data_IF_267179188107
#
_entry.id   IF_267179188107
#
_cell.length_a   1.000
_cell.length_b   1.000
_cell.length_c   1.000
_cell.angle_alpha   90.00
_cell.angle_beta   90.00
_cell.angle_gamma   90.00
#
_symmetry.space_group_name_H-M   'P 1'
#
loop_
_entity.id
_entity.type
_entity.pdbx_description
1 polymer ?
#
# COMPACT_ATOMS: atom_id res chain seq x y z
N UNK A 1 -10.84 11.60 -20.85
CA UNK A 1 -12.32 11.24 -20.52
C UNK A 1 -12.89 10.21 -20.48
N UNK A 2 -13.45 9.92 -19.50
CA UNK A 2 -14.17 8.19 -19.53
C UNK A 2 -15.77 8.29 -20.05
N UNK A 3 -16.07 7.10 -21.05
CA UNK A 3 -17.65 7.33 -21.33
C UNK A 3 -18.33 6.07 -20.36
N UNK A 4 -18.72 6.06 -19.35
CA UNK A 4 -19.40 5.52 -18.99
C UNK A 4 -20.36 4.90 -19.23
N UNK A 5 -21.39 3.65 -20.06
CA UNK A 5 -22.71 3.32 -20.69
C UNK A 5 -22.67 2.23 -19.86
N UNK A 6 -24.33 2.18 -19.17
CA UNK A 6 -25.24 1.03 -18.93
C UNK A 6 -26.34 0.33 -19.90
N UNK A 7 -25.61 -0.70 -19.97
CA UNK A 7 -26.37 -1.71 -21.95
C UNK A 7 -27.64 -2.00 -21.25
N UNK A 8 -28.16 -1.92 -19.81
CA UNK A 8 -29.52 -2.28 -19.36
C UNK A 8 -30.35 -0.92 -19.46
N UNK A 9 -29.86 0.14 -19.05
CA UNK A 9 -30.70 1.48 -19.33
C UNK A 9 -30.43 2.50 -20.11
N UNK A 10 -29.45 2.01 -21.18
CA UNK A 10 -28.68 2.93 -22.49
C UNK A 10 -28.40 4.46 -21.47
N UNK A 11 -28.96 4.74 -20.50
CA UNK A 11 -27.52 5.63 -19.36
C UNK A 11 -26.93 5.64 -19.73
N UNK A 12 -26.00 7.14 -19.92
CA UNK A 12 -24.48 7.00 -20.37
C UNK A 12 -23.94 8.37 -19.45
N UNK A 13 -22.83 8.23 -18.84
CA UNK A 13 -22.35 9.21 -18.00
C UNK A 13 -20.68 9.74 -18.50
N UNK A 14 -20.21 10.63 -18.14
CA UNK A 14 -19.03 11.36 -18.88
C UNK A 14 -18.13 11.71 -17.35
N UNK A 15 -17.13 11.23 -17.54
CA UNK A 15 -15.87 12.23 -16.53
C UNK A 15 -14.75 12.32 -17.01
N UNK A 16 -13.84 13.11 -16.69
CA UNK A 16 -12.37 13.77 -16.70
C UNK A 16 -11.91 13.51 -15.55
N UNK A 17 -10.79 13.60 -15.78
CA UNK A 17 -9.67 13.71 -14.61
C UNK A 17 -9.77 15.10 -13.88
N UNK A 18 -10.08 15.21 -12.61
CA UNK A 18 -10.67 16.36 -12.54
C UNK A 18 -8.90 16.30 -10.88
N UNK A 19 -7.96 15.89 -11.47
CA UNK A 19 -6.78 15.99 -10.11
C UNK A 19 -6.56 15.44 -9.17
N UNK A 20 -8.13 14.90 -8.92
CA UNK A 20 -7.90 14.11 -7.08
C UNK A 20 -7.02 13.42 -6.72
N UNK A 21 -6.49 13.95 -5.68
CA UNK A 21 -5.45 13.19 -4.76
C UNK A 21 -6.31 12.95 -3.50
N UNK A 22 -6.40 11.50 -3.36
CA UNK A 22 -6.88 10.87 -2.08
C UNK A 22 -6.05 11.40 -0.97
N UNK A 23 -6.60 11.60 0.41
CA UNK A 23 -5.56 11.98 1.40
C UNK A 23 -5.33 10.64 1.90
N UNK A 24 -4.11 11.01 2.53
CA UNK A 24 -3.20 9.41 3.23
C UNK A 24 -4.15 8.95 4.41
N UNK A 25 -4.94 9.55 4.71
CA UNK A 25 -5.65 9.67 6.00
C UNK A 25 -7.46 9.26 5.32
N UNK A 26 -7.95 8.49 6.22
CA UNK A 26 -9.64 8.28 6.11
C UNK A 26 -9.76 7.66 4.28
N UNK A 27 -9.22 7.64 3.35
CA UNK A 27 -9.17 7.41 1.65
C UNK A 27 -10.00 5.87 1.98
N UNK A 28 -11.12 5.37 1.26
CA UNK A 28 -11.60 4.27 1.37
C UNK A 28 -10.81 3.36 0.06
N UNK A 29 -10.45 1.94 0.17
CA UNK A 29 -10.20 0.93 -0.32
C UNK A 29 -10.38 -0.03 -1.30
N UNK A 30 -9.83 0.32 -2.68
CA UNK A 30 -10.22 0.05 -4.31
C UNK A 30 -8.82 -0.34 -4.46
N UNK A 31 -9.06 -1.79 -4.60
CA UNK A 31 -7.68 -2.81 -5.01
C UNK A 31 -7.09 -2.04 -6.26
N UNK A 32 -5.72 -1.98 -6.38
CA UNK A 32 -4.98 -1.79 -7.41
C UNK A 32 -5.11 0.03 -7.38
N UNK A 33 -5.83 0.55 -6.97
CA UNK A 33 -6.33 2.19 -7.14
C UNK A 33 -5.49 2.88 -5.55
N UNK A 34 -6.23 2.55 -4.26
CA UNK A 34 -6.49 3.10 -3.28
C UNK A 34 -6.07 1.84 -2.30
N UNK A 35 -5.22 1.03 -2.43
CA UNK A 35 -5.15 -0.09 -1.87
C UNK A 35 -3.80 0.31 -0.68
N UNK A 36 -3.10 -0.54 0.10
CA UNK A 36 -1.76 -0.50 0.81
C UNK A 36 -0.52 -0.21 0.35
N UNK A 37 -0.20 -0.41 -0.70
CA UNK A 37 1.02 -0.36 -1.83
C UNK A 37 0.59 1.52 -2.36
N UNK A 38 -0.59 1.83 -2.68
CA UNK A 38 -0.78 3.11 -3.50
C UNK A 38 -0.42 4.09 -2.18
N UNK A 39 -0.50 3.29 -0.58
CA UNK A 39 -0.75 4.84 0.21
C UNK A 39 0.94 4.80 0.61
N UNK A 40 1.48 3.90 -0.04
CA UNK A 40 3.00 3.71 0.27
C UNK A 40 3.48 4.59 -0.50
N UNK A 41 3.41 4.67 -1.77
CA UNK A 41 3.52 5.85 -2.91
C UNK A 41 3.07 6.55 -2.50
N UNK A 42 2.14 7.51 -2.72
CA UNK A 42 1.81 8.52 -1.76
C UNK A 42 2.35 9.22 -0.97
N UNK A 43 2.50 8.58 0.13
CA UNK A 43 3.20 9.11 1.40
C UNK A 43 4.50 9.18 1.06
N UNK A 44 5.20 8.62 0.02
CA UNK A 44 6.13 8.69 -0.12
C UNK A 44 7.12 9.95 -1.22
N UNK A 45 5.98 10.20 -2.31
CA UNK A 45 5.16 11.46 -3.09
C UNK A 45 5.33 12.77 -2.30
N UNK A 46 4.58 12.55 -1.21
CA UNK A 46 4.11 13.81 -0.37
C UNK A 46 5.25 14.04 0.77
N UNK A 47 6.28 13.12 1.64
CA UNK A 47 6.76 13.54 2.46
C UNK A 47 7.98 13.26 2.32
N UNK A 48 8.94 13.29 0.90
CA UNK A 48 9.76 12.55 0.49
C UNK A 48 10.11 13.12 -0.84
N UNK A 49 9.10 13.45 -1.59
CA UNK A 49 9.29 13.86 -2.94
C UNK A 49 9.86 12.36 -3.97
N UNK A 50 9.95 11.34 -3.55
CA UNK A 50 10.19 10.01 -4.08
C UNK A 50 8.98 9.46 -4.64
N UNK A 51 9.30 9.47 -5.96
CA UNK A 51 8.30 8.81 -7.10
C UNK A 51 8.74 7.25 -6.67
N UNK A 52 7.88 6.00 -6.10
CA UNK A 52 8.18 5.04 -6.25
C UNK A 52 7.06 4.42 -7.34
N UNK A 53 7.83 3.37 -7.80
CA UNK A 53 7.37 2.61 -8.85
C UNK A 53 5.73 1.44 -8.67
N UNK A 54 5.05 2.16 -9.49
CA UNK A 54 3.96 0.87 -9.24
C UNK A 54 4.07 0.02 -10.06
N UNK A 55 3.34 -1.38 -9.56
CA UNK A 55 3.22 -2.42 -10.01
C UNK A 55 1.71 -3.11 -10.37
N UNK A 56 1.77 -3.70 -11.53
CA UNK A 56 0.45 -4.26 -11.66
C UNK A 56 -0.61 -5.31 -10.70
N UNK A 57 -1.35 -5.05 -10.24
CA UNK A 57 -1.71 -6.04 -9.14
C UNK A 57 -2.29 -7.40 -9.99
N UNK A 58 -2.36 -8.28 -9.80
CA UNK A 58 -3.20 -9.05 -10.03
C UNK A 58 -4.66 -9.03 -9.71
N UNK A 59 -5.10 -10.16 -10.68
CA UNK A 59 -6.74 -9.30 -11.08
C UNK A 59 -7.54 -9.35 -9.67
N UNK A 60 -7.56 -10.28 -8.56
CA UNK A 60 -7.96 -10.73 -7.24
C UNK A 60 -6.90 -10.75 -6.51
N UNK A 61 -7.18 -10.04 -4.83
CA UNK A 61 -6.30 -9.97 -3.63
C UNK A 61 -5.46 -11.55 -3.56
N UNK A 62 -6.59 -12.33 -3.60
CA UNK A 62 -6.08 -14.02 -3.33
C UNK A 62 -5.19 -14.38 -4.62
N UNK A 63 -4.66 -14.08 -5.63
CA UNK A 63 -3.74 -14.06 -6.40
C UNK A 63 -2.39 -13.63 -6.05
N UNK A 64 -2.47 -12.40 -5.74
CA UNK A 64 -1.26 -11.74 -4.91
C UNK A 64 -0.75 -12.61 -3.98
N UNK A 65 -1.59 -13.26 -2.92
CA UNK A 65 -0.80 -14.65 -2.33
C UNK A 65 -0.30 -15.40 -2.34
N UNK A 66 -0.50 -15.83 -3.78
CA UNK A 66 0.29 -16.99 -4.41
C UNK A 66 1.44 -16.65 -5.05
N UNK A 67 1.67 -14.76 -5.70
CA UNK A 67 2.83 -14.31 -6.20
C UNK A 67 3.35 -13.47 -5.28
N UNK A 68 4.40 -13.34 -4.41
CA UNK A 68 4.53 -12.44 -3.19
C UNK A 68 4.88 -11.27 -4.01
N UNK A 69 5.03 -10.49 -4.23
CA UNK A 69 5.26 -9.12 -5.52
C UNK A 69 5.92 -8.44 -4.78
N UNK A 70 5.67 -7.90 -3.21
CA UNK A 70 6.29 -6.79 -2.26
C UNK A 70 7.83 -7.76 -2.27
N UNK A 71 7.79 -8.77 -2.09
CA UNK A 71 9.27 -9.57 -1.51
C UNK A 71 10.00 -9.53 -3.41
N UNK A 72 9.51 -9.63 -4.49
CA UNK A 72 10.14 -9.81 -5.60
C UNK A 72 10.40 -8.43 -6.17
N UNK A 73 9.72 -7.55 -5.78
CA UNK A 73 9.74 -6.33 -6.02
C UNK A 73 10.37 -5.21 -5.34
N UNK A 74 10.45 -5.25 -3.89
CA UNK A 74 11.40 -4.10 -2.98
C UNK A 74 12.80 -3.91 -3.75
N UNK A 75 13.43 -4.38 -3.73
CA UNK A 75 14.74 -3.87 -4.56
C UNK A 75 14.74 -3.41 -5.68
N UNK A 76 13.76 -3.59 -6.55
CA UNK A 76 13.08 -2.91 -8.07
C UNK A 76 12.67 -1.70 -7.81
N UNK A 77 12.24 -1.70 -6.57
CA UNK A 77 11.58 -0.14 -6.44
C UNK A 77 12.41 0.59 -5.07
N UNK A 78 14.14 0.20 -4.85
CA UNK A 78 14.80 0.72 -4.00
C UNK A 78 14.80 0.68 -2.74
N UNK A 79 14.05 -0.38 -2.56
CA UNK A 79 14.08 -1.10 -1.01
C UNK A 79 15.04 -2.31 -0.87
N UNK A 80 15.83 -1.96 0.39
CA UNK A 80 16.36 -3.34 1.13
C UNK A 80 16.02 -3.60 2.48
N UNK A 81 16.11 -4.96 2.59
CA UNK A 81 15.53 -5.38 4.05
C UNK A 81 16.84 -5.29 4.83
N UNK A 82 15.76 -4.72 5.93
CA UNK A 82 16.86 -4.33 7.30
C UNK A 82 17.31 -5.55 8.03
N UNK A 83 18.71 -5.73 8.43
CA UNK A 83 18.94 -6.86 9.07
C UNK A 83 17.93 -6.85 10.70
N UNK A 84 18.04 -8.31 11.44
CA UNK A 84 17.01 -8.11 12.27
C UNK A 84 17.97 -7.07 13.71
N UNK A 85 19.07 -6.56 14.23
CA UNK A 85 19.60 -5.79 14.83
C UNK A 85 19.42 -4.23 14.11
N UNK A 86 18.89 -3.67 13.23
CA UNK A 86 18.89 -2.60 12.56
C UNK A 86 17.41 -2.03 13.46
N UNK A 87 17.47 -0.59 13.93
CA UNK A 87 16.14 -0.09 14.32
C UNK A 87 15.44 0.40 13.39
N UNK A 88 13.89 -0.11 13.51
CA UNK A 88 13.18 1.24 12.76
C UNK A 88 13.19 2.70 12.61
N UNK A 89 13.50 3.46 11.69
CA UNK A 89 12.96 4.85 11.52
C UNK A 89 11.92 5.27 10.36
N UNK A 90 11.54 6.61 10.75
CA UNK A 90 10.29 6.84 9.89
C UNK A 90 10.95 6.90 8.50
N UNK A 91 9.73 6.18 7.59
CA UNK A 91 9.60 5.63 6.30
C UNK A 91 9.71 4.85 6.13
N UNK A 92 10.19 3.60 7.06
CA UNK A 92 10.52 2.30 6.78
C UNK A 92 9.39 1.55 6.61
N UNK A 93 9.32 0.26 5.33
CA UNK A 93 8.06 -0.22 4.84
C UNK A 93 8.23 -1.79 5.94
N UNK A 94 6.90 -1.85 6.21
CA UNK A 94 6.49 -3.34 7.05
C UNK A 94 5.68 -4.20 6.45
N UNK A 95 6.32 -4.90 5.72
CA UNK A 95 5.69 -5.97 5.27
C UNK A 95 4.88 -7.21 6.22
N UNK A 96 3.46 -7.53 6.12
CA UNK A 96 2.87 -8.17 7.20
C UNK A 96 1.97 -9.06 6.50
N UNK A 97 1.66 -10.25 7.37
CA UNK A 97 0.53 -11.24 6.77
C UNK A 97 -0.48 -10.76 7.72
N UNK A 98 -1.78 -10.32 7.25
CA UNK A 98 -2.86 -9.73 8.24
C UNK A 98 -4.40 -10.92 7.54
N UNK A 99 -4.99 -11.69 8.06
CA UNK A 99 -5.85 -12.53 7.69
C UNK A 99 -5.83 -13.75 6.98
N UNK A 100 -4.14 -13.84 7.06
CA UNK A 100 -4.15 -15.04 5.92
C UNK A 100 -2.72 -15.07 5.63
N UNK A 101 -2.01 -16.78 5.41
CA UNK A 101 -0.84 -16.90 5.42
C UNK A 101 0.17 -16.26 3.93
N UNK A 102 1.49 -15.93 4.04
CA UNK A 102 1.81 -14.94 3.40
C UNK A 102 2.13 -13.59 3.70
N UNK A 103 2.98 -12.87 3.04
CA UNK A 103 3.28 -10.91 3.29
C UNK A 103 2.07 -10.81 2.07
N UNK A 104 0.97 -10.21 2.73
CA UNK A 104 -0.06 -9.66 1.78
C UNK A 104 -0.60 -8.34 1.52
N UNK A 105 0.19 -7.36 3.17
CA UNK A 105 0.03 -5.88 3.41
C UNK A 105 1.08 -5.47 3.76
N UNK A 106 1.09 -4.12 3.05
CA UNK A 106 2.77 -3.22 3.61
C UNK A 106 2.16 -2.13 3.98
N UNK A 107 2.87 -1.85 5.70
CA UNK A 107 2.58 -0.25 6.10
C UNK A 107 3.77 0.22 5.86
N UNK A 108 3.82 1.80 6.94
CA UNK A 108 4.86 2.29 7.17
C UNK A 108 5.07 2.94 8.36
N UNK A 109 6.41 2.65 8.66
CA UNK A 109 6.72 3.02 10.22
C UNK A 109 6.70 4.51 10.08
N UNK A 110 5.91 5.31 11.59
CA UNK A 110 6.40 6.16 11.54
C UNK A 110 6.08 6.86 13.13
N UNK A 111 7.03 7.14 14.05
CA UNK A 111 7.54 7.59 15.14
C UNK A 111 6.65 6.43 15.82
N UNK A 112 6.63 5.43 16.04
CA UNK A 112 6.21 4.25 16.95
C UNK A 112 5.13 3.81 16.09
N UNK A 113 4.26 4.42 15.45
CA UNK A 113 3.01 3.95 14.92
C UNK A 113 2.88 3.43 13.20
N UNK A 114 1.95 3.17 12.81
CA UNK A 114 2.03 2.39 11.41
C UNK A 114 1.00 3.33 10.77
N UNK A 115 1.22 3.74 9.23
CA UNK A 115 0.35 4.31 8.13
C UNK A 115 -0.15 3.28 7.52
N UNK A 116 -0.93 2.80 7.00
CA UNK A 116 -1.87 1.60 6.90
C UNK A 116 -3.39 1.74 6.29
N UNK A 117 -3.21 0.56 5.30
CA UNK A 117 -4.91 0.51 4.59
C UNK A 117 -5.34 -0.66 4.53
N UNK A 118 -5.88 -1.28 5.89
CA UNK A 118 -6.58 -2.72 5.14
C UNK A 118 -7.81 -2.87 4.53
N UNK A 119 -7.48 -3.81 3.88
CA UNK A 119 -8.73 -4.32 2.73
C UNK A 119 -10.04 -3.81 3.94
N UNK A 120 -11.29 -3.54 3.48
CA UNK A 120 -12.31 -3.03 3.48
C UNK A 120 -12.90 -1.84 4.42
N UNK A 121 -11.23 -1.33 4.89
CA UNK A 121 -11.21 -0.04 6.04
C UNK A 121 -10.96 0.89 5.34
N UNK A 122 -10.83 2.16 6.10
CA UNK A 122 -10.63 3.73 5.74
C UNK A 122 -9.08 3.23 5.96
N UNK A 123 -7.96 4.00 5.76
CA UNK A 123 -6.63 4.23 5.48
C UNK A 123 -6.66 4.96 6.92
N UNK A 124 -5.47 4.52 8.10
CA UNK A 124 -5.11 4.86 9.19
C UNK A 124 -3.98 5.00 9.53
N UNK A 125 -3.39 5.99 10.97
CA UNK A 125 -2.04 5.66 11.43
C UNK A 125 -2.91 4.69 12.89
N UNK A 126 -2.01 3.74 13.04
CA UNK A 126 -2.29 3.65 14.87
C UNK A 126 -0.94 3.09 15.28
N UNK A 127 -0.64 3.21 16.66
CA UNK A 127 0.18 2.59 17.26
C UNK A 127 0.72 1.23 17.01
N UNK A 128 2.00 1.37 16.42
CA UNK A 128 2.66 -0.44 16.06
C UNK A 128 2.70 -1.16 17.10
N UNK A 129 1.75 -1.89 17.44
CA UNK A 129 0.79 -2.53 18.66
C UNK A 129 2.05 -4.23 18.41
N UNK A 130 1.83 -5.04 19.64
CA UNK A 130 2.31 -5.78 19.72
C UNK A 130 1.69 -7.05 18.54
N UNK A 131 0.62 -6.97 18.23
CA UNK A 131 0.03 -7.76 17.34
C UNK A 131 0.19 -7.24 15.47
N UNK A 132 0.47 -6.02 15.58
CA UNK A 132 1.19 -5.36 14.23
C UNK A 132 2.74 -5.85 13.86
N UNK A 133 3.23 -5.57 15.26
CA UNK A 133 4.31 -6.36 15.31
C UNK A 133 4.54 -8.19 14.97
N UNK A 134 3.99 -8.61 15.74
CA UNK A 134 3.51 -10.43 15.17
C UNK A 134 3.13 -10.69 13.80
N UNK A 135 2.54 -10.06 13.12
CA UNK A 135 2.09 -9.87 12.07
C UNK A 135 3.38 -9.97 10.40
N UNK A 136 4.19 -8.70 10.99
CA UNK A 136 5.44 -8.29 10.21
C UNK A 136 6.47 -9.49 10.41
N UNK A 137 5.97 -9.97 9.15
CA UNK A 137 7.49 -10.71 8.31
C UNK A 137 8.62 -10.25 7.86
N UNK A 138 8.62 -8.79 7.69
CA UNK A 138 9.75 -8.29 6.90
C UNK A 138 9.68 -6.79 7.13
N UNK A 139 11.09 -6.32 7.09
CA UNK A 139 11.46 -4.93 7.22
C UNK A 139 12.15 -4.46 6.74
N UNK A 140 11.70 -3.01 5.39
CA UNK A 140 12.53 -2.58 4.65
C UNK A 140 12.36 -1.22 4.96
N UNK A 141 13.69 -1.13 4.26
CA UNK A 141 14.08 0.46 4.09
C UNK A 141 14.51 1.24 3.17
N UNK A 142 14.02 1.89 2.15
CA UNK A 142 14.37 3.09 1.08
C UNK A 142 15.82 3.27 1.11
N UNK A 143 16.82 3.15 -0.19
CA UNK A 143 17.93 3.24 -0.16
C UNK A 143 18.58 4.18 -1.44
N UNK A 144 17.50 4.12 -2.55
CA UNK A 144 17.83 4.28 -3.74
C UNK A 144 17.54 6.08 -3.96
#
# INVERSE_FOLDING_TARGET
PWHIVNPKTEEWGYCEPCGYKPPLLGRPWVWGITDCWSLVRDWYKEEKDIQLKDWDRPITPEEFILNPLFQSCAWRTGFRELRPEEKLINGDALLMSIGSPGLNHVAIFLDGEVLHHLTDRLSCREPYSEWLLKCTGGRYRYVA
#
